data_IF_264724152448
#
_entry.id   IF_264724152448
#
_cell.length_a   1.000
_cell.length_b   1.000
_cell.length_c   1.000
_cell.angle_alpha   90.00
_cell.angle_beta   90.00
_cell.angle_gamma   90.00
#
_symmetry.space_group_name_H-M   'P 1'
#
loop_
_entity.id
_entity.type
_entity.pdbx_description
1 polymer ?
#
# COMPACT_ATOMS: atom_id res chain seq x y z
N UNK A 1 -0.96 -2.87 -1.89
CA UNK A 1 -1.81 -2.58 -0.85
C UNK A 1 -2.52 -1.60 -0.15
N UNK A 2 -1.15 -0.90 0.50
CA UNK A 2 -1.62 0.25 1.37
C UNK A 2 -2.68 1.67 0.50
N UNK A 3 -1.75 2.22 -1.00
CA UNK A 3 -1.88 3.52 -1.37
C UNK A 3 -1.73 4.81 -0.43
N UNK A 4 -2.43 6.04 -0.91
CA UNK A 4 -1.89 6.98 0.12
C UNK A 4 -0.73 7.34 0.06
N UNK A 5 -0.09 7.19 -1.13
CA UNK A 5 1.33 7.35 -1.13
C UNK A 5 2.11 8.85 -0.64
N UNK A 6 1.50 10.06 -0.43
CA UNK A 6 1.56 11.66 -0.60
C UNK A 6 0.36 11.74 0.83
N UNK A 7 -0.50 11.39 1.72
CA UNK A 7 -0.49 11.37 2.77
C UNK A 7 0.10 11.27 3.75
N UNK A 8 0.21 11.81 5.29
CA UNK A 8 0.20 11.43 6.37
C UNK A 8 1.73 11.89 6.75
N UNK A 9 2.51 12.35 5.67
CA UNK A 9 4.08 12.73 6.03
C UNK A 9 4.41 11.65 5.44
N UNK A 10 4.52 11.16 4.65
CA UNK A 10 4.77 9.64 3.84
C UNK A 10 5.52 10.37 3.14
N UNK A 11 7.30 9.77 3.08
CA UNK A 11 8.01 10.66 1.44
C UNK A 11 8.30 9.51 0.68
N UNK A 12 8.37 9.60 -0.60
CA UNK A 12 8.51 8.61 -1.86
C UNK A 12 9.87 7.24 -1.54
N UNK A 13 9.00 6.11 -1.86
CA UNK A 13 10.34 5.24 -2.16
C UNK A 13 10.66 4.78 -3.27
N UNK A 14 11.60 3.96 -3.54
CA UNK A 14 12.21 3.75 -4.96
C UNK A 14 11.34 3.18 -5.43
N UNK A 15 10.12 2.76 -5.21
CA UNK A 15 9.13 1.75 -5.81
C UNK A 15 8.24 3.04 -6.51
N UNK A 16 8.02 4.01 -5.77
CA UNK A 16 7.43 5.03 -5.96
C UNK A 16 7.72 5.76 -7.61
N UNK A 17 8.76 6.16 -7.35
CA UNK A 17 10.28 6.28 -8.41
C UNK A 17 10.01 5.92 -9.84
N UNK A 18 9.87 4.38 -9.63
CA UNK A 18 10.06 3.01 -10.61
C UNK A 18 8.79 3.79 -10.98
N UNK A 19 7.78 3.08 -10.49
CA UNK A 19 6.16 2.89 -10.52
C UNK A 19 6.32 4.11 -12.26
N UNK A 20 6.55 5.21 -12.00
CA UNK A 20 6.26 6.40 -12.74
C UNK A 20 6.69 6.52 -14.18
N UNK A 21 8.08 5.44 -14.37
CA UNK A 21 8.83 5.07 -15.36
C UNK A 21 8.33 4.60 -16.64
N UNK A 22 8.16 5.42 -17.66
CA UNK A 22 7.54 4.76 -18.83
C UNK A 22 7.65 3.20 -19.25
N UNK A 23 7.12 2.46 -19.45
CA UNK A 23 7.51 1.29 -19.87
C UNK A 23 7.70 -0.05 -18.29
N UNK A 24 8.19 0.34 -16.95
CA UNK A 24 8.73 -0.09 -15.93
C UNK A 24 7.65 -0.99 -15.43
N UNK A 25 5.97 -0.83 -16.00
CA UNK A 25 5.16 -1.58 -15.41
C UNK A 25 4.34 -1.98 -16.66
N UNK A 26 4.39 -3.33 -16.74
CA UNK A 26 3.77 -4.11 -18.20
C UNK A 26 2.03 -3.32 -18.48
N UNK A 27 1.12 -2.66 -17.46
CA UNK A 27 0.08 -2.19 -17.65
C UNK A 27 0.05 -0.81 -17.14
N UNK A 28 1.19 -0.04 -17.05
CA UNK A 28 1.73 1.31 -16.45
C UNK A 28 0.84 1.69 -14.96
N UNK A 29 0.51 0.57 -14.82
CA UNK A 29 0.07 0.61 -13.16
C UNK A 29 0.74 1.68 -12.55
N UNK A 30 0.45 1.48 -11.31
CA UNK A 30 0.86 2.36 -10.22
C UNK A 30 0.56 2.00 -8.67
N UNK A 31 0.97 2.32 -7.80
CA UNK A 31 0.80 2.23 -6.22
C UNK A 31 0.26 3.18 -5.49
N UNK A 32 0.19 4.68 -6.41
CA UNK A 32 -0.82 6.03 -5.31
C UNK A 32 -1.72 5.31 -4.72
N UNK A 33 -2.41 4.40 -4.92
CA UNK A 33 -3.99 4.11 -4.43
C UNK A 33 -4.39 2.81 -3.99
N UNK A 34 -3.53 1.61 -5.15
CA UNK A 34 -3.84 0.44 -4.98
C UNK A 34 -5.28 -0.34 -4.22
N UNK A 35 -5.06 -0.66 -3.47
CA UNK A 35 -6.59 -1.47 -2.63
C UNK A 35 -7.05 -0.40 -2.06
N UNK A 36 -6.27 0.43 -1.56
CA UNK A 36 -6.57 1.81 -0.42
C UNK A 36 -7.11 0.83 0.78
N UNK A 37 -5.86 -0.03 1.17
CA UNK A 37 -6.00 -0.74 2.30
C UNK A 37 -5.78 0.11 4.04
N UNK A 38 -4.77 1.55 3.18
CA UNK A 38 -4.49 2.71 4.46
C UNK A 38 -5.75 3.12 4.78
N UNK A 39 -6.89 3.06 3.93
CA UNK A 39 -8.00 3.92 4.29
C UNK A 39 -9.05 3.16 5.08
N UNK A 40 -9.17 1.95 4.71
CA UNK A 40 -9.86 0.72 4.47
C UNK A 40 -9.52 -0.69 5.49
N UNK A 41 -8.28 -0.69 5.98
CA UNK A 41 -7.94 -1.69 6.80
C UNK A 41 -8.97 -2.31 8.08
N UNK A 42 -10.04 -1.33 8.78
CA UNK A 42 -10.65 -1.86 9.43
C UNK A 42 -11.75 -3.16 8.91
N UNK A 43 -12.37 -2.61 7.37
CA UNK A 43 -13.37 -3.48 7.02
C UNK A 43 -12.22 -4.96 6.42
N UNK A 44 -11.03 -4.62 6.15
CA UNK A 44 -10.28 -5.74 5.65
C UNK A 44 -9.74 -6.88 6.47
N UNK A 45 -9.50 -6.19 8.07
CA UNK A 45 -9.41 -7.20 9.43
C UNK A 45 -10.84 -8.05 9.48
N UNK A 46 -11.77 -6.78 9.79
CA UNK A 46 -13.30 -7.97 9.45
C UNK A 46 -13.58 -9.15 8.84
N UNK A 47 -12.88 -8.33 6.97
CA UNK A 47 -13.29 -9.64 6.45
C UNK A 47 -12.29 -10.74 6.60
N UNK A 48 -10.91 -10.58 7.10
CA UNK A 48 -10.12 -11.31 7.44
C UNK A 48 -10.61 -12.64 8.72
N UNK A 49 -11.24 -11.84 9.76
CA UNK A 49 -11.87 -12.44 10.62
C UNK A 49 -13.10 -13.32 10.13
N UNK A 50 -14.15 -12.75 9.73
CA UNK A 50 -15.13 -13.54 8.67
C UNK A 50 -14.90 -14.66 7.81
N UNK A 51 -13.75 -14.94 7.68
CA UNK A 51 -13.05 -15.73 6.09
C UNK A 51 -11.98 -16.85 7.60
N UNK A 52 -12.43 -16.65 8.62
CA UNK A 52 -11.17 -17.91 9.50
C UNK A 52 -9.75 -17.31 9.19
N UNK A 53 -9.40 -16.07 9.09
CA UNK A 53 -7.89 -16.03 9.25
C UNK A 53 -7.36 -16.23 11.01
N UNK A 54 -6.50 -17.06 10.79
CA UNK A 54 -5.77 -16.59 12.45
C UNK A 54 -4.42 -15.69 12.21
N UNK A 55 -4.20 -15.59 11.45
CA UNK A 55 -2.90 -15.09 11.42
C UNK A 55 -2.51 -13.72 10.07
N UNK A 56 -2.42 -12.76 10.24
CA UNK A 56 -2.19 -11.95 9.21
C UNK A 56 -1.02 -11.15 8.97
N UNK A 57 -0.17 -10.96 8.44
CA UNK A 57 1.06 -10.83 8.48
C UNK A 57 1.28 -9.42 7.23
N UNK A 58 1.87 -8.31 7.64
CA UNK A 58 1.93 -7.28 6.48
C UNK A 58 3.41 -6.73 7.01
N UNK A 59 3.70 -5.93 5.75
CA UNK A 59 5.02 -5.21 5.92
C UNK A 59 4.40 -3.55 6.59
N UNK A 60 5.48 -3.25 7.08
CA UNK A 60 5.69 -1.25 7.21
C UNK A 60 6.12 -0.34 6.67
N UNK A 61 5.28 0.33 5.85
CA UNK A 61 6.11 1.21 4.98
C UNK A 61 7.35 1.93 5.49
N UNK A 62 9.18 1.78 5.64
CA UNK A 62 9.84 2.71 6.13
C UNK A 62 9.66 4.18 5.78
N UNK A 63 9.16 4.49 4.80
CA UNK A 63 9.00 6.04 4.27
C UNK A 63 7.91 6.62 5.43
N UNK A 64 7.25 5.84 5.69
CA UNK A 64 6.04 6.23 6.79
C UNK A 64 6.61 6.41 8.29
N UNK A 65 7.37 5.46 8.72
CA UNK A 65 8.23 5.86 9.72
C UNK A 65 9.30 7.00 9.85
N UNK A 66 10.16 7.18 9.43
CA UNK A 66 11.15 7.54 9.42
C UNK A 66 11.14 8.02 7.49
N UNK A 67 10.86 9.43 7.53
CA UNK A 67 10.58 10.05 6.34
C UNK A 67 12.18 10.83 5.92
#
# INVERSE_FOLDING_TARGET
MEGAIFEDGRWPSIWDTFSHIPGSIEDESNGDIAINQYHYYQGDVEMMAEIGMDVYRFSISWSRLIP
#
